data_IF_856981706231
#
_entry.id   IF_856981706231
#
_cell.length_a   1.000
_cell.length_b   1.000
_cell.length_c   1.000
_cell.angle_alpha   90.00
_cell.angle_beta   90.00
_cell.angle_gamma   90.00
#
_symmetry.space_group_name_H-M   'P 1'
#
loop_
_entity.id
_entity.type
_entity.pdbx_description
1 polymer ?
#
# COMPACT_ATOMS: atom_id res chain seq x y z
N UNK A 1 7.44 14.93 11.35
CA UNK A 1 8.42 13.70 10.14
C UNK A 1 7.37 12.66 10.09
N UNK A 2 7.25 12.04 9.08
CA UNK A 2 6.65 10.49 8.54
C UNK A 2 7.17 9.33 8.94
N UNK A 3 7.66 8.92 10.51
CA UNK A 3 8.44 7.42 10.25
C UNK A 3 7.52 6.23 10.29
N UNK A 4 6.17 6.24 10.53
CA UNK A 4 5.55 5.07 10.29
C UNK A 4 4.70 5.07 9.41
N UNK A 5 4.74 3.96 8.96
CA UNK A 5 3.68 3.31 7.59
C UNK A 5 3.18 2.02 8.02
N UNK A 6 1.85 1.62 7.37
CA UNK A 6 0.67 0.64 7.61
C UNK A 6 0.51 -0.20 5.66
N UNK A 7 0.67 -1.39 6.45
CA UNK A 7 0.43 -2.17 4.74
C UNK A 7 -0.73 -3.14 5.06
N UNK A 8 -2.02 -2.78 4.52
CA UNK A 8 -3.04 -4.32 4.79
C UNK A 8 -2.83 -5.31 4.07
N UNK A 9 -2.72 -6.26 5.03
CA UNK A 9 -2.44 -7.63 4.40
C UNK A 9 -3.64 -8.88 4.43
N UNK A 10 -4.56 -8.25 5.47
CA UNK A 10 -5.61 -9.34 6.19
C UNK A 10 -6.37 -9.50 4.46
N UNK A 11 -6.65 -9.33 3.62
CA UNK A 11 -7.61 -8.81 2.17
C UNK A 11 -7.45 -10.61 2.18
N UNK A 12 -8.37 -11.27 1.39
CA UNK A 12 -8.37 -12.53 1.03
C UNK A 12 -7.90 -13.00 -0.20
N UNK A 13 -7.66 -12.24 -1.28
CA UNK A 13 -6.60 -12.12 -2.64
C UNK A 13 -7.67 -13.24 -3.37
N UNK A 14 -9.02 -13.05 -3.46
CA UNK A 14 -10.03 -14.30 -4.31
C UNK A 14 -9.87 -13.63 -5.94
N UNK A 15 -9.24 -12.64 -6.18
CA UNK A 15 -9.12 -12.66 -7.64
C UNK A 15 -7.64 -13.51 -7.94
N UNK A 16 -6.89 -14.41 -7.32
CA UNK A 16 -5.78 -15.01 -7.22
C UNK A 16 -6.22 -16.24 -6.51
N UNK A 17 -6.98 -16.60 -7.15
CA UNK A 17 -7.51 -18.08 -6.72
C UNK A 17 -7.30 -19.27 -7.83
N UNK A 18 -6.86 -20.68 -7.86
CA UNK A 18 -7.02 -21.37 -6.44
C UNK A 18 -5.84 -21.29 -5.87
N UNK A 19 -4.75 -19.96 -6.07
CA UNK A 19 -3.24 -20.04 -5.33
C UNK A 19 -2.94 -19.65 -3.84
N UNK A 20 -4.56 -18.68 -4.25
CA UNK A 20 -4.80 -17.79 -2.29
C UNK A 20 -5.43 -18.61 -1.76
N UNK A 21 -5.62 -19.61 -2.12
CA UNK A 21 -6.40 -20.59 -1.16
C UNK A 21 -5.37 -21.18 0.07
N UNK A 22 -4.32 -21.18 -0.39
CA UNK A 22 -2.89 -21.89 0.20
C UNK A 22 -1.89 -20.82 0.62
N UNK A 23 -1.95 -19.86 -0.44
CA UNK A 23 -0.36 -18.51 -0.37
C UNK A 23 -1.08 -17.65 0.21
N UNK A 24 -0.41 -16.60 0.86
CA UNK A 24 -0.25 -15.17 0.76
C UNK A 24 -0.23 -14.75 -0.71
N UNK A 25 -0.70 -13.87 -1.13
CA UNK A 25 -0.59 -13.43 -2.63
C UNK A 25 0.62 -12.25 -2.42
N UNK A 26 0.75 -11.54 -0.81
CA UNK A 26 2.49 -10.64 -0.81
C UNK A 26 3.53 -11.50 -0.87
N UNK A 27 3.52 -13.42 -0.59
CA UNK A 27 4.55 -13.86 -0.73
C UNK A 27 4.60 -14.50 -2.08
N UNK A 28 3.83 -14.09 -2.98
CA UNK A 28 3.87 -14.63 -4.47
C UNK A 28 5.17 -13.88 -4.65
N UNK A 29 6.43 -14.70 -5.54
CA UNK A 29 7.86 -14.44 -5.97
C UNK A 29 7.45 -13.49 -7.09
N UNK A 30 8.65 -12.47 -6.74
CA UNK A 30 8.61 -11.31 -8.14
C UNK A 30 10.39 -11.51 -8.40
N UNK A 31 10.62 -11.82 -9.21
CA UNK A 31 12.16 -11.99 -9.51
C UNK A 31 12.83 -12.17 -8.34
N UNK A 32 12.48 -13.70 -7.68
CA UNK A 32 13.80 -14.09 -6.33
C UNK A 32 13.59 -13.90 -5.38
N UNK A 33 12.48 -12.42 -5.05
CA UNK A 33 11.84 -12.21 -4.22
C UNK A 33 10.56 -11.71 -3.85
N UNK A 34 10.27 -12.15 -2.37
CA UNK A 34 8.27 -11.35 -2.19
C UNK A 34 8.13 -10.38 -2.88
N UNK A 35 6.79 -10.42 -3.53
CA UNK A 35 6.63 -8.86 -3.62
C UNK A 35 6.35 -8.28 -2.85
N UNK A 36 5.79 -8.43 -1.55
CA UNK A 36 6.09 -7.71 -0.11
C UNK A 36 7.56 -7.03 0.04
N UNK A 37 8.46 -7.47 -0.45
CA UNK A 37 9.82 -7.00 0.13
C UNK A 37 9.88 -5.54 -0.76
N UNK A 38 9.47 -5.44 -2.30
CA UNK A 38 9.48 -4.25 -2.82
C UNK A 38 8.70 -3.77 -2.19
N UNK A 39 7.64 -3.43 -1.63
CA UNK A 39 6.75 -2.65 -0.72
C UNK A 39 8.05 -2.48 0.68
N UNK A 40 8.50 -3.32 1.57
CA UNK A 40 9.37 -2.90 2.64
C UNK A 40 10.43 -2.08 2.21
N UNK A 41 11.16 -2.32 1.21
CA UNK A 41 12.51 -1.43 0.31
C UNK A 41 11.53 -0.04 0.18
N UNK A 42 10.62 0.32 -0.37
CA UNK A 42 9.79 1.36 -0.69
C UNK A 42 9.83 2.01 0.54
N UNK A 43 9.42 1.54 1.45
CA UNK A 43 9.43 1.90 2.79
C UNK A 43 10.72 2.77 3.53
N UNK A 44 11.91 1.51 3.73
CA UNK A 44 12.78 1.98 3.80
C UNK A 44 13.87 2.86 3.22
N UNK A 45 13.85 3.38 1.75
CA UNK A 45 14.49 4.27 0.95
C UNK A 45 13.36 5.65 1.16
N UNK A 46 11.71 5.65 1.55
CA UNK A 46 11.55 7.12 2.07
C UNK A 46 11.71 7.33 3.73
N UNK A 47 12.47 6.63 4.47
CA UNK A 47 12.75 6.75 5.82
C UNK A 47 12.20 6.45 6.68
N UNK A 48 10.74 5.52 6.54
CA UNK A 48 10.15 4.84 7.43
C UNK A 48 11.10 4.20 8.29
N UNK A 49 10.68 4.27 9.62
CA UNK A 49 11.00 3.42 10.87
C UNK A 49 10.37 2.21 11.25
N UNK A 50 9.40 2.25 11.23
CA UNK A 50 8.34 1.02 11.56
C UNK A 50 7.10 0.96 10.76
N UNK A 51 7.04 -0.23 10.72
CA UNK A 51 5.96 -0.63 9.51
C UNK A 51 4.79 -1.77 10.10
N UNK A 52 3.61 -1.30 10.26
CA UNK A 52 2.73 -2.50 10.91
C UNK A 52 1.94 -3.16 9.77
N UNK A 53 1.99 -4.29 9.72
CA UNK A 53 1.42 -5.11 9.22
C UNK A 53 -0.04 -5.30 9.77
N UNK A 54 -1.02 -5.20 9.10
CA UNK A 54 -2.33 -6.15 9.34
C UNK A 54 -2.67 -7.23 8.66
N UNK A 55 -2.72 -8.28 9.19
CA UNK A 55 -2.92 -9.97 8.97
C UNK A 55 -3.83 -10.55 9.51
N UNK A 56 -4.42 -11.51 8.79
CA UNK A 56 -5.04 -12.38 9.71
C UNK A 56 -4.69 -13.32 9.99
N UNK A 57 -5.18 -14.59 10.80
CA UNK A 57 -4.47 -15.98 10.92
C UNK A 57 -4.42 -16.54 10.13
N UNK A 58 -5.16 -16.67 8.96
CA UNK A 58 -5.20 -17.13 7.92
C UNK A 58 -4.20 -17.41 6.67
N UNK A 59 -3.28 -15.57 7.44
CA UNK A 59 -2.11 -15.25 6.68
C UNK A 59 -0.84 -15.43 7.53
N UNK A 60 -1.00 -16.69 8.62
CA UNK A 60 0.06 -16.05 9.65
C UNK A 60 1.64 -16.66 8.75
N UNK A 61 1.85 -17.14 8.09
CA UNK A 61 2.77 -17.47 7.22
C UNK A 61 3.75 -15.96 6.75
N UNK A 62 3.34 -15.28 6.95
CA UNK A 62 3.41 -13.70 6.77
C UNK A 62 4.62 -13.68 7.81
N UNK A 63 3.93 -13.80 8.96
CA UNK A 63 4.66 -13.58 10.18
C UNK A 63 5.54 -14.90 10.16
N UNK A 64 6.14 -15.93 9.52
CA UNK A 64 6.51 -16.81 10.03
C UNK A 64 7.50 -16.65 8.73
N UNK A 65 7.54 -15.93 7.87
CA UNK A 65 8.49 -15.69 6.58
C UNK A 65 9.60 -14.35 7.74
N UNK A 66 8.98 -13.62 8.92
CA UNK A 66 10.01 -13.06 8.92
C UNK A 66 10.59 -13.52 10.13
N UNK A 67 10.22 -14.63 10.41
CA UNK A 67 9.74 -15.11 12.00
C UNK A 67 10.89 -16.48 12.30
N UNK A 68 11.57 -17.32 11.05
CA UNK A 68 12.06 -18.36 10.96
C UNK A 68 13.33 -18.40 10.74
N UNK A 69 13.78 -17.51 12.10
CA UNK A 69 14.83 -17.48 12.56
C UNK A 69 15.65 -19.20 12.84
N UNK A 70 15.52 -20.05 13.35
CA UNK A 70 16.26 -21.44 13.31
C UNK A 70 16.09 -21.96 12.03
N UNK A 71 14.97 -22.11 11.43
CA UNK A 71 15.52 -22.58 10.27
C UNK A 71 16.69 -21.89 9.49
N UNK A 72 16.99 -20.70 8.96
CA UNK A 72 18.08 -19.68 8.73
C UNK A 72 19.41 -20.24 9.07
N UNK A 73 19.24 -20.25 10.47
CA UNK A 73 20.60 -20.44 10.96
C UNK A 73 21.11 -22.09 11.16
N UNK A 74 20.43 -22.85 11.02
CA UNK A 74 20.37 -24.35 10.65
C UNK A 74 21.18 -24.55 9.35
N UNK A 75 20.90 -24.07 8.53
CA UNK A 75 21.46 -23.47 6.89
C UNK A 75 22.55 -22.94 6.72
N UNK A 76 22.63 -21.86 7.32
CA UNK A 76 23.92 -21.25 7.88
C UNK A 76 25.07 -21.99 8.22
N UNK A 77 24.75 -22.70 9.77
CA UNK A 77 25.42 -23.41 9.90
C UNK A 77 25.91 -24.69 8.90
N UNK A 78 25.45 -25.24 8.58
CA UNK A 78 25.45 -26.63 7.73
C UNK A 78 25.83 -26.12 5.79
N UNK A 79 25.94 -25.00 5.32
CA UNK A 79 25.63 -25.05 4.16
C UNK A 79 27.13 -23.49 3.86
N UNK A 80 27.27 -22.94 4.63
CA UNK A 80 28.40 -21.82 4.96
C UNK A 80 27.84 -21.18 3.56
N UNK A 81 26.81 -20.88 2.75
CA UNK A 81 26.49 -20.19 1.97
C UNK A 81 26.42 -18.65 2.76
N UNK A 82 27.48 -17.49 2.13
CA UNK A 82 26.87 -16.25 1.83
C UNK A 82 25.97 -15.16 1.52
N UNK A 83 25.58 -16.04 0.66
CA UNK A 83 24.04 -15.71 0.07
C UNK A 83 22.75 -15.63 0.60
N UNK A 84 23.03 -16.98 1.28
CA UNK A 84 21.80 -17.42 2.01
C UNK A 84 22.30 -16.53 4.03
N UNK A 85 22.98 -16.38 3.97
CA UNK A 85 23.19 -15.77 4.90
C UNK A 85 23.37 -13.87 5.10
N UNK A 86 23.22 -13.41 3.70
CA UNK A 86 22.94 -12.27 3.51
C UNK A 86 22.16 -12.00 3.53
N UNK A 87 20.85 -12.72 2.76
CA UNK A 87 19.40 -12.48 3.09
C UNK A 87 18.96 -13.01 4.25
N UNK A 88 19.54 -13.69 5.46
CA UNK A 88 18.95 -13.61 6.73
C UNK A 88 19.39 -12.30 7.19
N UNK A 89 20.23 -12.13 7.00
CA UNK A 89 20.49 -10.10 7.66
C UNK A 89 19.63 -9.58 6.98
N UNK A 90 19.18 -9.77 5.51
CA UNK A 90 18.16 -8.88 5.41
C UNK A 90 16.64 -8.85 6.19
N UNK A 91 16.28 -10.32 6.06
CA UNK A 91 15.24 -10.56 7.04
C UNK A 91 15.08 -10.06 8.16
N UNK A 92 16.16 -10.46 8.66
CA UNK A 92 16.75 -9.65 10.59
C UNK A 92 16.18 -7.77 10.55
N UNK A 93 17.08 -7.10 9.47
CA UNK A 93 16.60 -5.76 9.53
C UNK A 93 15.12 -5.78 9.52
N UNK A 94 14.42 -6.22 8.40
CA UNK A 94 12.88 -6.07 8.41
C UNK A 94 12.53 -6.53 9.24
N UNK A 95 12.49 -7.34 10.11
CA UNK A 95 11.64 -8.03 11.38
C UNK A 95 12.05 -6.97 12.43
N UNK A 96 13.26 -6.22 12.39
CA UNK A 96 13.19 -4.99 13.38
C UNK A 96 12.41 -4.02 13.34
N UNK A 97 11.95 -3.99 12.07
CA UNK A 97 10.85 -2.10 11.75
C UNK A 97 9.47 -3.00 11.32
N UNK A 98 9.26 -4.35 11.74
CA UNK A 98 7.45 -5.02 11.55
C UNK A 98 6.73 -5.21 13.02
N UNK A 99 5.49 -4.65 12.70
CA UNK A 99 4.78 -4.74 14.08
C UNK A 99 3.54 -5.51 13.64
N UNK A 100 3.09 -6.50 13.85
CA UNK A 100 2.30 -7.13 13.56
C UNK A 100 0.69 -7.27 14.39
N UNK A 101 -0.43 -6.56 13.28
CA UNK A 101 -1.68 -6.21 14.16
C UNK A 101 -2.56 -7.38 13.40
N UNK A 102 -3.67 -7.67 13.75
CA UNK A 102 -4.77 -8.48 13.76
C UNK A 102 -5.68 -8.06 12.79
N UNK A 103 -6.47 -8.56 11.66
CA UNK A 103 -7.77 -8.54 11.23
C UNK A 103 -8.39 -10.01 10.95
N UNK A 104 -8.79 -10.71 11.73
CA UNK A 104 -9.56 -11.79 11.17
C UNK A 104 -10.75 -11.93 11.15
N UNK A 105 -11.83 -10.76 10.94
CA UNK A 105 -12.60 -10.93 9.96
C UNK A 105 -12.28 -9.34 8.99
N UNK A 106 -12.31 -9.64 7.70
CA UNK A 106 -11.58 -8.82 7.02
C UNK A 106 -13.20 -7.60 6.53
N UNK A 107 -13.24 -6.86 7.39
CA UNK A 107 -14.32 -5.60 7.30
C UNK A 107 -14.37 -4.75 6.22
N UNK A 108 -13.13 -4.76 5.43
CA UNK A 108 -12.59 -3.84 4.55
C UNK A 108 -11.05 -2.78 5.22
N UNK A 109 -10.50 -2.28 4.22
CA UNK A 109 -9.48 -1.54 4.23
C UNK A 109 -9.41 -0.21 5.36
N UNK A 110 -10.54 0.41 5.42
CA UNK A 110 -10.66 1.35 6.41
C UNK A 110 -10.66 0.41 8.22
N UNK A 111 -11.14 -0.44 8.54
CA UNK A 111 -11.38 -1.12 9.24
C UNK A 111 -10.18 -1.57 9.84
N UNK A 112 -9.66 -2.30 8.89
CA UNK A 112 -7.81 -2.38 8.71
C UNK A 112 -7.11 -1.60 9.53
N UNK A 113 -6.89 -0.52 9.24
CA UNK A 113 -6.70 0.92 9.13
C UNK A 113 -6.71 1.46 11.21
N UNK A 114 -8.28 1.05 10.77
CA UNK A 114 -8.64 1.28 12.57
C UNK A 114 -7.98 0.66 13.65
N UNK A 115 -7.67 -0.32 13.30
CA UNK A 115 -6.85 -1.91 14.41
C UNK A 115 -5.68 -1.12 14.46
N UNK A 116 -4.96 -0.37 13.69
CA UNK A 116 -3.77 -0.43 14.28
C UNK A 116 -4.01 1.65 14.87
N UNK A 117 -4.99 2.31 15.09
CA UNK A 117 -5.35 3.42 15.52
C UNK A 117 -4.43 3.71 16.99
N UNK A 118 -4.19 2.56 17.85
CA UNK A 118 -3.03 2.92 19.70
C UNK A 118 -1.86 2.46 18.63
N UNK A 119 -0.91 2.26 17.73
CA UNK A 119 -0.04 2.04 17.26
C UNK A 119 0.74 3.48 16.89
N UNK A 120 -0.22 3.93 16.18
CA UNK A 120 0.28 5.24 15.36
C UNK A 120 0.39 6.18 16.58
N UNK A 121 1.54 7.04 16.21
CA UNK A 121 2.57 7.92 17.31
C UNK A 121 2.23 9.10 16.59
N UNK A 122 3.00 9.35 15.60
CA UNK A 122 2.84 10.75 14.52
C UNK A 122 1.45 11.08 13.91
N UNK A 123 1.90 12.45 13.57
CA UNK A 123 0.52 13.17 13.29
C UNK A 123 0.01 12.64 11.96
N UNK A 124 0.85 12.27 10.86
CA UNK A 124 1.00 11.89 9.40
C UNK A 124 1.55 10.26 9.39
N UNK A 125 0.79 9.40 8.62
CA UNK A 125 1.61 8.22 8.42
C UNK A 125 1.04 7.69 6.93
N UNK A 126 2.01 7.03 6.54
CA UNK A 126 1.74 6.57 5.18
C UNK A 126 1.21 5.11 5.21
N UNK A 127 0.16 4.56 4.27
CA UNK A 127 -0.63 3.69 3.73
C UNK A 127 -0.21 2.98 2.33
N UNK A 128 0.34 2.03 2.13
CA UNK A 128 0.48 0.81 0.87
C UNK A 128 -0.14 0.07 0.94
N UNK A 129 -0.80 -0.37 -0.31
CA UNK A 129 -1.44 -1.56 -0.91
C UNK A 129 -0.30 -2.25 -1.41
N UNK A 130 -0.33 -3.60 -0.87
CA UNK A 130 0.81 -4.48 -1.15
C UNK A 130 0.61 -5.04 -2.36
N UNK A 131 -0.50 -4.78 -3.33
CA UNK A 131 -0.60 -5.43 -4.25
C UNK A 131 -0.17 -4.17 -5.80
N UNK A 132 0.13 -3.22 -5.49
CA UNK A 132 0.59 -2.01 -5.77
C UNK A 132 1.97 -2.03 -6.04
N UNK A 133 2.48 -2.46 -7.10
CA UNK A 133 3.92 -1.91 -6.92
C UNK A 133 4.27 -0.94 -7.63
N UNK A 134 5.67 -0.09 -7.14
CA UNK A 134 6.23 1.08 -8.15
C UNK A 134 7.29 0.98 -8.09
N UNK A 135 8.11 1.08 -9.40
CA UNK A 135 9.59 0.78 -9.27
C UNK A 135 9.84 1.93 -10.27
N UNK A 136 11.36 2.06 -10.46
CA UNK A 136 12.17 2.78 -11.19
C UNK A 136 12.10 3.83 -10.06
N UNK A 137 11.47 4.51 -9.64
CA UNK A 137 11.15 5.66 -8.91
C UNK A 137 10.39 5.33 -7.71
N UNK A 138 11.27 5.82 -6.13
CA UNK A 138 10.34 5.96 -4.92
C UNK A 138 9.22 6.57 -4.74
N UNK A 139 8.26 6.37 -5.48
CA UNK A 139 6.38 7.03 -4.95
C UNK A 139 6.66 7.37 -3.05
N UNK A 140 6.58 6.89 -2.33
CA UNK A 140 6.76 6.75 -1.35
C UNK A 140 7.68 8.25 -0.85
N UNK A 141 9.13 8.25 -1.00
CA UNK A 141 9.70 8.97 -1.08
C UNK A 141 9.23 11.06 -1.56
N UNK A 142 8.88 10.02 -2.94
CA UNK A 142 8.54 12.02 -3.36
C UNK A 142 7.09 12.25 -2.83
N UNK A 143 6.14 11.77 -1.97
CA UNK A 143 5.12 11.94 -1.79
C UNK A 143 5.47 12.78 -0.24
N UNK A 144 6.56 12.12 0.16
CA UNK A 144 6.81 12.59 1.47
C UNK A 144 7.73 14.21 1.57
N UNK A 145 8.24 14.33 -0.01
CA UNK A 145 8.57 15.84 -0.04
C UNK A 145 7.39 16.65 -0.48
N UNK A 146 6.51 15.85 -0.85
CA UNK A 146 5.50 16.83 -1.23
C UNK A 146 4.47 16.87 0.01
N UNK A 147 4.50 15.98 0.70
CA UNK A 147 3.99 16.64 1.92
C UNK A 147 4.89 17.41 2.86
N UNK A 148 5.55 17.47 3.05
CA UNK A 148 6.79 18.67 3.56
C UNK A 148 6.35 20.19 3.06
N UNK A 149 6.28 19.97 1.57
CA UNK A 149 6.27 21.30 1.03
C UNK A 149 4.91 22.07 1.25
N UNK A 150 3.90 21.19 1.20
CA UNK A 150 1.93 21.99 1.25
C UNK A 150 1.46 21.72 2.70
N UNK A 151 2.51 20.58 3.38
CA UNK A 151 1.72 20.48 4.57
C UNK A 151 0.05 19.86 4.55
N UNK A 152 0.15 19.12 3.81
CA UNK A 152 -1.39 18.57 3.46
C UNK A 152 -0.90 16.88 3.38
N UNK A 153 -2.07 16.00 3.60
CA UNK A 153 -1.96 14.86 3.16
C UNK A 153 -1.98 14.39 2.02
N UNK A 154 -1.24 13.64 1.31
CA UNK A 154 -1.12 13.24 0.04
C UNK A 154 -1.70 12.04 -0.60
N UNK A 155 -2.07 12.05 -1.41
CA UNK A 155 -2.91 10.70 -2.54
C UNK A 155 -1.51 10.25 -3.76
N UNK A 156 -1.45 9.16 -4.31
CA UNK A 156 -0.83 8.83 -5.15
C UNK A 156 -1.61 8.90 -6.55
N UNK A 157 -1.04 9.23 -7.60
CA UNK A 157 -1.94 9.40 -8.92
C UNK A 157 -0.25 9.05 -9.86
N UNK A 158 -1.84 8.32 -11.09
CA UNK A 158 -1.23 8.24 -12.03
C UNK A 158 -2.03 8.54 -13.27
N UNK A 159 -1.35 8.78 -14.05
CA UNK A 159 -2.39 8.58 -15.51
C UNK A 159 -2.31 8.06 -16.53
N UNK A 160 -3.75 7.81 -16.94
CA UNK A 160 -4.35 6.39 -17.37
C UNK A 160 -5.11 7.00 -18.47
N UNK A 161 -4.94 5.79 -19.55
CA UNK A 161 -6.03 6.11 -20.69
C UNK A 161 -7.02 6.61 -20.66
N UNK A 162 -7.58 7.41 -21.17
CA UNK A 162 -9.26 7.47 -20.98
C UNK A 162 -10.06 6.48 -21.30
N UNK A 163 -9.54 5.29 -22.57
CA UNK A 163 -10.52 4.46 -22.49
C UNK A 163 -10.53 3.30 -21.08
N UNK A 164 -9.81 3.43 -20.35
CA UNK A 164 -9.71 2.77 -19.33
C UNK A 164 -10.18 2.86 -17.88
N UNK A 165 -10.32 4.61 -17.72
CA UNK A 165 -10.83 4.97 -16.69
C UNK A 165 -11.90 4.20 -15.29
N UNK A 166 -12.43 3.94 -16.52
CA UNK A 166 -13.88 2.76 -15.69
C UNK A 166 -12.87 1.42 -14.65
N UNK A 167 -11.78 1.27 -14.87
CA UNK A 167 -11.27 0.10 -14.03
C UNK A 167 -10.52 0.49 -12.64
N UNK A 168 -10.64 2.10 -12.52
CA UNK A 168 -10.14 2.81 -11.66
C UNK A 168 -10.38 3.88 -10.84
N UNK A 169 -10.73 4.26 -9.79
CA UNK A 169 -11.16 5.62 -8.79
C UNK A 169 -10.14 6.29 -9.36
N UNK A 170 -11.30 7.49 -10.05
CA UNK A 170 -10.62 8.51 -10.60
C UNK A 170 -10.62 9.89 -9.93
N UNK A 171 -9.67 10.85 -9.63
CA UNK A 171 -10.12 11.48 -9.17
C UNK A 171 -10.38 13.53 -9.79
N UNK A 172 -11.17 13.64 -9.24
CA UNK A 172 -11.76 15.12 -9.74
C UNK A 172 -10.86 16.11 -9.25
N UNK A 173 -10.32 17.08 -9.61
CA UNK A 173 -9.63 18.00 -9.63
C UNK A 173 -10.13 19.25 -9.18
N UNK A 174 -9.91 19.74 -8.02
CA UNK A 174 -10.29 21.02 -7.76
C UNK A 174 -9.47 22.24 -8.43
N UNK A 175 -7.91 21.95 -8.38
CA UNK A 175 -7.49 23.18 -8.74
C UNK A 175 -5.87 22.14 -9.29
N UNK A 176 -5.04 22.30 -9.94
CA UNK A 176 -3.78 22.49 -10.37
C UNK A 176 -2.60 23.18 -9.87
N UNK A 177 -1.83 22.81 -9.54
CA UNK A 177 -0.34 23.25 -8.71
C UNK A 177 0.72 23.49 -10.04
N UNK A 178 0.84 22.50 -10.69
CA UNK A 178 1.50 21.97 -11.58
C UNK A 178 1.45 21.08 -12.50
N UNK A 179 2.39 20.96 -13.21
CA UNK A 179 1.96 19.55 -13.71
C UNK A 179 1.70 18.00 -13.40
N UNK A 180 1.94 17.92 -12.24
CA UNK A 180 2.25 16.34 -10.99
C UNK A 180 1.30 16.55 -9.52
N UNK A 181 1.24 18.30 -9.20
CA UNK A 181 0.61 18.25 -8.00
C UNK A 181 -1.27 19.11 -8.10
N UNK A 182 -1.86 18.56 -7.62
CA UNK A 182 -3.02 18.84 -7.78
C UNK A 182 -4.37 19.05 -6.32
N UNK A 183 -5.02 19.78 -6.22
CA UNK A 183 -5.93 19.80 -5.14
C UNK A 183 -7.22 18.95 -5.42
N UNK A 184 -7.21 17.64 -4.76
CA UNK A 184 -8.64 16.30 -4.69
C UNK A 184 -9.96 17.53 -4.27
N UNK A 185 -10.69 17.22 -4.97
CA UNK A 185 -12.11 17.50 -4.84
C UNK A 185 -12.81 16.47 -4.20
N UNK A 186 -12.97 15.34 -5.11
CA UNK A 186 -13.19 14.07 -4.37
C UNK A 186 -12.35 12.86 -5.90
N UNK A 187 -13.35 11.43 -5.51
CA UNK A 187 -12.54 10.51 -5.94
C UNK A 187 -14.10 10.45 -6.56
N UNK A 188 -14.32 9.53 -7.68
CA UNK A 188 -15.17 8.62 -8.28
C UNK A 188 -14.76 7.15 -8.80
N UNK A 189 -15.22 7.06 -8.29
CA UNK A 189 -15.04 4.79 -8.22
C UNK A 189 -15.64 4.59 -9.43
N UNK A 190 -14.81 3.79 -10.24
CA UNK A 190 -15.37 3.21 -11.62
C UNK A 190 -16.11 4.34 -12.41
N UNK A 191 -15.85 5.57 -12.93
CA UNK A 191 -16.99 6.21 -13.62
C UNK A 191 -16.89 5.65 -15.00
N UNK A 192 -17.72 5.83 -15.71
CA UNK A 192 -18.17 5.47 -17.00
C UNK A 192 -17.67 6.56 -17.61
N UNK A 193 -16.80 6.24 -18.78
CA UNK A 193 -16.16 6.86 -19.75
C UNK A 193 -16.40 7.98 -20.41
N UNK A 194 -17.48 8.27 -20.46
CA UNK A 194 -17.88 9.26 -21.04
C UNK A 194 -18.53 10.61 -19.49
N UNK A 195 -18.26 9.67 -18.00
CA UNK A 195 -18.17 10.67 -17.45
C UNK A 195 -17.07 11.09 -15.95
N UNK A 196 -15.97 10.67 -16.71
CA UNK A 196 -15.10 10.36 -15.75
C UNK A 196 -14.40 11.71 -15.76
N UNK A 197 -14.20 12.12 -14.41
CA UNK A 197 -13.89 13.86 -14.17
C UNK A 197 -12.26 14.38 -15.00
N UNK A 198 -11.70 13.50 -14.67
CA UNK A 198 -10.32 13.18 -15.36
C UNK A 198 -9.47 11.96 -15.75
N UNK A 199 -8.53 11.98 -16.50
CA UNK A 199 -7.56 10.21 -16.51
C UNK A 199 -6.39 10.17 -15.50
N UNK A 200 -7.07 10.91 -13.89
CA UNK A 200 -5.88 10.60 -13.06
C UNK A 200 -6.63 9.65 -12.19
N UNK A 201 -5.67 8.76 -12.18
CA UNK A 201 -5.92 7.31 -11.48
C UNK A 201 -5.66 7.50 -9.99
N UNK A 202 -6.39 6.84 -9.14
CA UNK A 202 -6.17 6.58 -7.51
C UNK A 202 -4.84 5.14 -7.85
N UNK A 203 -3.75 5.15 -6.66
CA UNK A 203 -2.85 4.33 -6.80
C UNK A 203 -2.88 4.11 -5.03
N UNK A 204 -2.64 3.22 -4.82
CA UNK A 204 -2.61 2.59 -3.33
C UNK A 204 -1.54 3.13 -2.39
N UNK A 205 -0.85 4.05 -2.15
CA UNK A 205 -0.26 5.04 -1.72
C UNK A 205 -0.45 6.42 -1.03
N UNK A 206 -0.95 6.24 0.34
CA UNK A 206 -1.23 7.57 0.97
C UNK A 206 -0.83 8.07 1.82
N UNK A 207 -0.40 9.38 2.25
CA UNK A 207 -0.33 10.22 3.33
C UNK A 207 -1.51 10.54 4.31
N UNK A 208 -1.80 9.94 5.39
CA UNK A 208 -2.71 10.07 5.69
C UNK A 208 -3.01 10.91 6.83
N UNK A 209 -3.51 11.56 7.83
CA UNK A 209 -3.79 12.59 8.97
C UNK A 209 -4.14 11.87 10.04
N UNK A 210 -3.74 11.62 11.44
CA UNK A 210 -4.37 10.65 12.46
C UNK A 210 -5.68 11.11 12.59
N UNK A 211 -6.24 12.24 12.50
CA UNK A 211 -7.72 12.35 12.68
C UNK A 211 -8.34 11.84 11.63
N UNK A 212 -8.07 11.18 10.71
CA UNK A 212 -8.75 10.08 9.81
C UNK A 212 -9.33 8.47 11.15
N UNK A 213 -8.53 8.50 12.17
CA UNK A 213 -9.36 7.53 13.24
C UNK A 213 -10.46 7.89 13.88
N UNK A 214 -10.97 9.38 13.89
CA UNK A 214 -11.72 10.15 14.32
C UNK A 214 -12.73 9.55 13.25
N UNK A 215 -12.66 9.73 11.89
CA UNK A 215 -14.06 9.54 11.21
C UNK A 215 -14.23 7.93 11.03
N UNK A 216 -13.04 7.07 10.92
CA UNK A 216 -13.31 5.42 10.40
C UNK A 216 -14.22 5.03 11.89
N UNK A 217 -13.77 5.68 13.12
CA UNK A 217 -14.99 5.14 14.45
C UNK A 217 -16.23 5.60 14.34
N UNK A 218 -16.69 6.93 13.44
CA UNK A 218 -18.01 7.40 13.15
C UNK A 218 -18.65 6.45 12.22
N UNK A 219 -17.71 6.37 11.21
CA UNK A 219 -17.76 5.03 9.79
C UNK A 219 -19.18 4.61 10.13
N UNK A 220 -20.12 4.51 9.34
CA UNK A 220 -21.37 3.33 8.80
C UNK A 220 -20.76 2.27 8.01
N UNK A 221 -21.21 1.03 8.09
CA UNK A 221 -20.72 0.09 7.59
C UNK A 221 -21.19 0.26 6.11
N UNK A 222 -20.39 0.40 4.85
CA UNK A 222 -20.56 0.75 3.12
C UNK A 222 -20.68 -0.35 2.32
N UNK A 223 -20.70 -0.15 1.14
CA UNK A 223 -20.88 -1.12 -0.22
C UNK A 223 -20.51 -2.41 0.55
N UNK A 224 -21.00 -3.12 -0.06
CA UNK A 224 -20.65 -4.58 0.36
C UNK A 224 -20.22 -4.98 1.37
N UNK A 225 -20.32 -4.51 2.86
CA UNK A 225 -20.39 -4.93 4.28
C UNK A 225 -18.87 -4.06 4.69
N UNK A 226 -18.46 -3.43 3.74
CA UNK A 226 -17.11 -2.84 4.58
C UNK A 226 -16.79 -1.35 4.66
N UNK A 227 -16.01 -1.08 5.55
CA UNK A 227 -15.46 0.24 5.79
C UNK A 227 -14.63 0.18 5.52
N UNK A 228 -14.75 1.22 4.08
CA UNK A 228 -13.84 1.74 2.94
C UNK A 228 -13.12 2.77 3.32
N UNK A 229 -11.51 3.06 3.70
CA UNK A 229 -10.58 4.26 3.62
C UNK A 229 -11.23 4.95 2.54
N UNK A 230 -11.51 4.73 1.83
CA UNK A 230 -11.82 5.97 0.58
C UNK A 230 -13.14 6.92 1.06
N UNK A 231 -13.97 6.49 1.58
CA UNK A 231 -15.20 7.11 2.22
C UNK A 231 -14.75 8.08 3.53
N UNK A 232 -13.84 7.41 4.37
CA UNK A 232 -13.21 8.42 5.03
C UNK A 232 -12.24 9.91 5.04
N UNK A 233 -11.62 9.59 4.42
CA UNK A 233 -10.78 10.34 3.11
C UNK A 233 -11.72 11.42 2.42
N UNK A 234 -13.15 11.02 1.91
CA UNK A 234 -13.70 11.60 1.46
C UNK A 234 -14.60 12.28 2.44
N UNK A 235 -14.87 12.47 3.65
CA UNK A 235 -15.14 12.64 4.46
C UNK A 235 -14.39 14.01 5.17
N UNK A 236 -13.27 13.45 5.10
CA UNK A 236 -12.11 14.33 5.87
C UNK A 236 -12.18 15.75 4.43
N UNK A 237 -11.98 15.03 3.40
CA UNK A 237 -12.43 16.35 2.32
C UNK A 237 -13.22 17.74 2.37
N UNK A 238 -14.40 16.48 2.46
CA UNK A 238 -15.92 17.62 2.54
C UNK A 238 -15.82 18.07 3.79
N UNK A 239 -15.20 17.84 4.85
CA UNK A 239 -14.69 18.69 6.14
C UNK A 239 -13.92 20.14 5.93
N UNK A 240 -13.22 20.12 5.00
CA UNK A 240 -12.33 21.48 4.17
C UNK A 240 -10.75 20.81 4.50
N UNK A 241 -10.71 19.67 4.64
CA UNK A 241 -9.31 19.12 4.92
C UNK A 241 -8.47 18.72 3.26
N UNK A 242 -7.39 19.79 3.00
CA UNK A 242 -7.22 19.49 1.78
C UNK A 242 -6.08 18.69 1.10
N UNK A 243 -6.57 17.78 0.67
CA UNK A 243 -5.91 16.73 0.30
C UNK A 243 -5.13 16.55 -0.76
N UNK A 244 -3.95 16.50 -1.19
CA UNK A 244 -2.92 16.74 -2.92
C UNK A 244 -3.08 15.68 -3.40
N UNK A 245 -3.27 15.01 -4.37
CA UNK A 245 -3.05 14.84 -5.64
C UNK A 245 -1.50 14.72 -6.19
N UNK A 246 -0.68 13.59 -6.29
CA UNK A 246 0.31 13.53 -6.87
C UNK A 246 0.79 12.46 -7.93
N UNK A 247 1.05 13.17 -9.28
CA UNK A 247 1.63 12.28 -9.98
C UNK A 247 2.53 12.03 -10.18
N UNK A 248 2.69 10.29 -9.49
CA UNK A 248 4.12 10.14 -9.12
C UNK A 248 4.79 9.64 -10.83
N UNK A 249 6.10 9.77 -10.91
CA UNK A 249 7.24 9.39 -11.92
C UNK A 249 7.44 7.77 -11.39
N UNK A 250 7.54 7.05 -12.11
CA UNK A 250 7.79 5.43 -12.02
C UNK A 250 6.98 4.41 -13.21
N UNK A 251 7.16 3.46 -12.79
CA UNK A 251 6.81 2.21 -13.27
C UNK A 251 5.47 1.82 -12.35
N UNK A 252 4.09 1.74 -12.89
CA UNK A 252 2.93 0.96 -11.70
C UNK A 252 3.20 -0.34 -12.41
N UNK A 253 2.81 -1.29 -11.38
CA UNK A 253 2.61 -2.71 -12.05
C UNK A 253 1.75 -3.16 -10.96
N UNK A 254 0.32 -3.74 -11.11
CA UNK A 254 -0.60 -3.95 -10.91
C UNK A 254 -0.41 -5.90 -10.56
N UNK A 255 -0.09 -6.39 -9.10
CA UNK A 255 0.08 -7.49 -8.65
C UNK A 255 -1.13 -8.06 -8.45
N UNK A 256 -2.28 -7.48 -8.54
CA UNK A 256 -3.50 -8.28 -7.49
C UNK A 256 -4.37 -8.75 -8.37
N UNK A 257 -3.97 -9.07 -9.94
CA UNK A 257 -4.77 -9.95 -10.13
C UNK A 257 -3.70 -11.23 -11.24
N UNK A 258 -4.27 -12.34 -12.04
CA UNK A 258 -3.07 -12.88 -12.15
C UNK A 258 -2.33 -12.85 -13.76
N UNK A 259 -3.04 -12.36 -14.26
CA UNK A 259 -2.73 -11.52 -15.61
C UNK A 259 -1.40 -10.53 -15.14
N UNK A 260 -2.10 -9.54 -14.05
CA UNK A 260 -1.41 -8.53 -13.26
C UNK A 260 -0.04 -8.85 -13.47
N UNK A 261 -0.10 -10.05 -11.90
CA UNK A 261 0.97 -10.58 -11.66
C UNK A 261 1.87 -11.37 -12.38
N UNK A 262 1.69 -12.05 -13.42
CA UNK A 262 2.90 -12.16 -14.75
C UNK A 262 3.19 -11.19 -15.50
N UNK A 263 2.49 -10.22 -16.20
CA UNK A 263 3.15 -9.04 -16.62
C UNK A 263 4.14 -8.10 -15.90
N UNK A 264 3.98 -7.86 -14.07
CA UNK A 264 4.37 -7.48 -13.43
C UNK A 264 5.87 -8.41 -13.34
N UNK A 265 5.87 -9.63 -12.93
CA UNK A 265 7.25 -10.23 -13.03
C UNK A 265 7.84 -10.09 -14.03
N UNK A 266 7.12 -10.05 -15.30
CA UNK A 266 8.17 -10.34 -16.36
C UNK A 266 8.71 -8.55 -16.52
N UNK A 267 8.10 -7.71 -16.30
CA UNK A 267 8.40 -6.08 -16.11
C UNK A 267 9.73 -5.87 -15.40
N UNK A 268 9.36 -6.64 -14.03
CA UNK A 268 10.33 -6.55 -13.28
C UNK A 268 11.96 -7.46 -13.57
N UNK A 269 11.77 -8.44 -14.15
CA UNK A 269 12.98 -9.30 -14.73
C UNK A 269 14.02 -8.67 -15.88
N UNK A 270 13.40 -7.94 -16.28
CA UNK A 270 13.81 -6.58 -17.50
C UNK A 270 14.84 -5.77 -16.94
N UNK A 271 14.52 -5.25 -15.62
CA UNK A 271 15.36 -4.32 -14.76
C UNK A 271 16.24 -4.52 -14.29
#
# INVERSE_FOLDING_TARGET
MIKQAIIPLAGLGTRLLPLTSVFAKELLPINGKPGLEYIIEECIEAGIKEIIFIISNKKIMIKNYFNNDAFFKKIIKKKKDKRISNEYKKILKYKKMIKFVYQNNPCGTGDAVLKTKKFIKDNYFLMLLPDDLIVKKNCSKAMISVHKKYKSPVMASMSVNKKTVSRWGIYNIKKKFNKNNFIIQDVVEKPPIKHAPSNKAVIGRYILPKIIFKKLLKQKIGKGGEIHITDAIQSLIKNDLKFIGHNFAGKYLDCGTMNGYIKSSFEIAKI
#
